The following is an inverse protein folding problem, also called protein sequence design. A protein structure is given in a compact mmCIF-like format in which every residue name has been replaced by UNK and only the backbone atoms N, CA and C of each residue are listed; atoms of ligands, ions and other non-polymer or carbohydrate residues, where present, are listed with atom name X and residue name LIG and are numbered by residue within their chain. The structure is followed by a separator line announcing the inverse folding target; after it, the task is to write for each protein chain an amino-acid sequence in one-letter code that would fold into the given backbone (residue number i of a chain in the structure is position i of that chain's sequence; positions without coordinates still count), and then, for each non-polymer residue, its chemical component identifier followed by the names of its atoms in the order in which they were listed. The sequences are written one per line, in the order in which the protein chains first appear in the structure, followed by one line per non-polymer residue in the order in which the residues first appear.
data_IF_135654098419
#
_entry.id   IF_135654098419
#
_cell.length_a   1.000
_cell.length_b   1.000
_cell.length_c   1.000
_cell.angle_alpha   90.00
_cell.angle_beta   90.00
_cell.angle_gamma   90.00
#
_symmetry.space_group_name_H-M   'P 1'
#
loop_
_entity.id
_entity.type
_entity.pdbx_description
1 polymer ?
#
# COMPACT_ATOMS: atom_id res chain seq x y z
N UNK A 1 -0.65 0.01 17.91
CA UNK A 1 -1.98 0.02 18.36
C UNK A 1 -2.81 -1.24 18.02
N UNK A 2 -4.49 -1.17 18.18
CA UNK A 2 -5.26 -2.27 18.55
C UNK A 2 -5.19 -3.29 16.31
N UNK A 3 -4.59 -3.22 16.04
CA UNK A 3 -4.23 -4.26 15.04
C UNK A 3 -5.48 -4.09 14.02
N UNK A 4 -6.13 -2.91 14.16
CA UNK A 4 -7.41 -2.77 13.08
C UNK A 4 -7.55 -1.84 12.03
N UNK A 5 -6.24 -2.04 11.22
CA UNK A 5 -6.22 -0.78 9.96
C UNK A 5 -7.26 -0.55 9.24
N UNK A 6 -7.94 -1.43 8.84
CA UNK A 6 -9.36 -1.27 8.28
C UNK A 6 -10.14 -0.27 8.26
N UNK A 7 -10.24 -0.56 10.33
CA UNK A 7 -11.12 0.56 11.04
C UNK A 7 -10.56 1.85 10.96
N UNK A 8 -9.31 2.11 10.83
CA UNK A 8 -8.68 3.34 11.12
C UNK A 8 -8.92 4.05 9.53
N UNK A 9 -8.66 3.17 8.45
CA UNK A 9 -9.36 3.75 7.59
C UNK A 9 -10.86 4.37 6.99
N UNK A 10 -11.17 3.45 7.86
CA UNK A 10 -13.12 3.67 7.69
C UNK A 10 -13.06 5.40 8.63
N UNK A 11 -12.46 5.15 9.65
CA UNK A 11 -12.28 6.50 10.53
C UNK A 11 -11.94 7.89 9.46
N UNK A 12 -10.82 7.50 9.07
CA UNK A 12 -10.19 8.49 8.34
C UNK A 12 -11.55 8.81 6.97
N UNK A 13 -12.38 8.20 6.56
CA UNK A 13 -13.17 8.32 5.60
C UNK A 13 -14.30 8.78 5.94
N UNK A 14 -14.04 8.85 7.58
CA UNK A 14 -15.38 9.71 7.98
C UNK A 14 -15.25 10.97 8.68
N UNK A 15 -14.24 11.33 8.45
CA UNK A 15 -13.47 12.60 9.20
C UNK A 15 -13.63 13.95 8.34
N UNK A 16 -14.23 14.99 8.05
CA UNK A 16 -14.03 16.40 7.46
C UNK A 16 -12.68 16.93 7.31
N UNK A 17 -12.05 17.01 6.24
CA UNK A 17 -10.85 17.34 6.51
C UNK A 17 -9.90 18.59 7.04
N UNK A 18 -9.44 18.31 8.19
CA UNK A 18 -8.39 19.21 8.88
C UNK A 18 -7.53 18.89 9.75
N UNK A 19 -6.00 19.48 9.93
CA UNK A 19 -5.00 18.88 10.28
C UNK A 19 -4.64 17.16 10.91
N UNK A 20 -5.60 16.92 11.85
CA UNK A 20 -6.39 15.61 12.09
C UNK A 20 -5.89 14.00 11.20
N UNK A 21 -6.37 14.52 10.13
CA UNK A 21 -6.96 13.44 9.60
C UNK A 21 -5.07 13.12 8.78
N UNK A 22 -4.30 14.33 8.39
CA UNK A 22 -3.30 14.40 8.12
C UNK A 22 -2.45 13.32 9.46
N UNK A 23 -2.61 13.94 10.64
CA UNK A 23 -1.57 12.96 11.44
C UNK A 23 -2.03 11.32 11.51
N UNK A 24 -3.29 11.07 11.41
CA UNK A 24 -4.08 9.72 11.42
C UNK A 24 -3.74 8.98 9.82
N UNK A 25 -3.66 9.41 9.56
CA UNK A 25 -2.73 9.18 7.65
C UNK A 25 -1.97 8.41 7.93
N UNK A 26 -0.69 9.75 8.51
CA UNK A 26 0.75 8.95 9.01
C UNK A 26 0.60 7.71 10.30
N UNK A 27 -0.34 7.65 11.22
CA UNK A 27 -0.13 6.54 12.33
C UNK A 27 -0.90 5.49 11.32
N UNK A 28 -1.66 5.58 10.65
CA UNK A 28 -1.85 4.17 9.64
C UNK A 28 -0.29 3.92 8.76
N UNK A 29 -0.08 4.58 8.22
CA UNK A 29 1.04 4.73 6.67
C UNK A 29 1.94 3.69 8.18
N UNK A 30 2.68 4.46 9.00
CA UNK A 30 3.55 4.11 9.81
C UNK A 30 2.90 2.87 10.58
N UNK A 31 2.32 2.63 11.17
CA UNK A 31 1.97 1.74 11.95
C UNK A 31 1.34 0.11 10.95
N UNK A 32 1.19 0.63 9.95
CA UNK A 32 0.99 -0.71 8.70
C UNK A 32 2.25 -1.11 8.68
N UNK A 33 3.30 -0.18 8.17
CA UNK A 33 4.52 -0.83 8.13
C UNK A 33 5.12 -1.08 9.25
N UNK A 34 5.05 -0.68 10.28
CA UNK A 34 6.10 -1.69 11.70
C UNK A 34 5.48 -2.40 12.07
N UNK A 35 4.79 -3.51 11.70
CA UNK A 35 4.67 -4.73 12.38
C UNK A 35 4.35 -5.68 11.59
N UNK A 36 5.01 -5.33 10.76
CA UNK A 36 5.21 -6.38 9.38
C UNK A 36 6.43 -7.35 9.15
N UNK A 37 7.39 -7.18 10.50
CA UNK A 37 8.26 -8.19 10.28
C UNK A 37 8.60 -9.39 10.79
N UNK A 38 7.56 -9.68 12.00
CA UNK A 38 7.48 -11.21 12.80
C UNK A 38 5.86 -11.82 13.23
N UNK A 39 5.07 -11.42 12.59
CA UNK A 39 3.60 -12.12 12.59
C UNK A 39 3.17 -12.40 11.00
N UNK A 40 2.87 -14.07 11.08
CA UNK A 40 2.05 -14.85 9.65
C UNK A 40 0.11 -14.13 10.17
N UNK A 41 0.10 -13.28 10.93
CA UNK A 41 -1.95 -13.20 11.28
C UNK A 41 -1.60 -11.68 10.71
N UNK A 42 -1.14 -10.89 9.93
CA UNK A 42 -1.27 -9.42 9.58
C UNK A 42 -1.72 -9.48 8.03
N UNK A 43 -2.51 -10.01 7.79
CA UNK A 43 -2.94 -10.14 6.54
C UNK A 43 -3.88 -8.52 6.33
N UNK A 44 -3.75 -7.88 5.03
CA UNK A 44 -4.65 -6.48 4.42
C UNK A 44 -3.79 -5.63 4.93
N UNK A 45 -3.03 -5.49 5.56
CA UNK A 45 -2.59 -4.29 6.75
C UNK A 45 -1.59 -3.56 5.19
N UNK A 46 -0.50 -4.22 4.33
CA UNK A 46 0.49 -3.27 3.46
C UNK A 46 -0.67 -2.67 2.64
N UNK A 47 -2.02 -2.72 1.84
CA UNK A 47 -2.91 -2.22 1.07
C UNK A 47 -2.95 -1.27 1.53
N UNK A 48 -3.22 -0.72 2.68
CA UNK A 48 -4.07 0.02 3.61
C UNK A 48 -2.93 1.46 3.71
N UNK A 49 -1.49 0.74 4.08
CA UNK A 49 -0.46 1.42 4.19
C UNK A 49 -0.04 1.92 2.83
N UNK A 50 -0.10 0.75 1.80
CA UNK A 50 -0.02 1.65 0.49
C UNK A 50 -0.85 2.71 -0.04
N UNK A 51 -2.31 2.57 0.18
CA UNK A 51 -3.22 3.64 -0.06
C UNK A 51 -3.03 5.21 0.86
N UNK A 52 -2.88 4.57 2.01
CA UNK A 52 -2.03 5.93 3.13
C UNK A 52 -1.10 6.96 2.64
N UNK A 53 -0.33 5.94 1.89
CA UNK A 53 1.16 6.59 1.43
C UNK A 53 0.84 7.26 0.13
N UNK A 54 -0.29 6.57 -0.88
CA UNK A 54 -0.42 7.79 -1.75
C UNK A 54 -1.34 8.79 -1.46
N UNK A 55 -2.12 8.93 -0.71
CA UNK A 55 -2.87 10.25 -0.87
C UNK A 55 -1.68 11.24 0.43
N UNK A 56 -0.69 10.61 1.53
CA UNK A 56 0.50 11.45 1.79
C UNK A 56 1.08 11.99 0.86
N UNK A 57 1.66 11.32 -0.05
CA UNK A 57 2.57 11.45 -1.67
C UNK A 57 1.44 12.77 -2.32
N UNK A 58 0.28 13.16 -2.29
CA UNK A 58 -0.38 13.88 -3.31
C UNK A 58 -0.37 15.03 -1.80
N UNK A 59 -0.79 14.72 -0.42
CA UNK A 59 -0.95 16.46 0.14
C UNK A 59 0.59 17.04 0.19
N UNK A 60 1.75 16.08 0.50
CA UNK A 60 3.33 16.43 1.01
C UNK A 60 3.83 15.56 0.04
N UNK A 61 4.41 16.41 -0.94
CA UNK A 61 5.94 15.76 -2.02
C UNK A 61 6.89 15.22 -1.28
N UNK A 62 6.65 14.50 0.01
CA UNK A 62 8.39 13.81 0.85
C UNK A 62 9.08 13.09 0.40
N UNK A 63 10.07 12.90 0.07
CA UNK A 63 10.20 11.45 -0.67
C UNK A 63 10.19 10.39 0.17
N UNK A 64 10.07 10.20 1.53
CA UNK A 64 9.91 9.09 2.30
C UNK A 64 8.66 8.67 2.69
N UNK A 65 7.41 9.31 1.63
CA UNK A 65 5.95 8.72 1.62
C UNK A 65 6.07 7.89 0.20
N UNK A 66 7.47 8.27 -0.77
CA UNK A 66 7.37 7.37 -1.86
C UNK A 66 7.93 6.19 -1.46
N UNK A 67 8.79 6.06 -0.59
CA UNK A 67 9.93 4.74 -0.58
C UNK A 67 9.09 3.88 0.80
N UNK A 68 7.73 4.28 1.43
CA UNK A 68 6.67 4.26 2.14
C UNK A 68 5.97 3.45 1.07
N UNK A 69 5.05 4.20 0.36
CA UNK A 69 4.83 3.10 -0.77
C UNK A 69 4.85 2.01 -1.39
N UNK A 70 6.52 2.48 -2.17
CA UNK A 70 7.14 1.45 -2.79
C UNK A 70 7.40 0.33 -2.15
N UNK A 71 7.60 0.27 -0.71
CA UNK A 71 7.80 -0.80 0.43
C UNK A 71 6.40 -1.26 0.62
N UNK A 72 5.13 -1.24 0.66
CA UNK A 72 4.15 -1.26 1.00
C UNK A 72 3.64 -2.21 -0.25
N UNK A 73 3.60 -1.58 -1.59
CA UNK A 73 3.12 -2.29 -2.89
C UNK A 73 4.00 -3.45 -2.98
N UNK A 74 5.81 -3.71 -2.89
CA UNK A 74 6.22 -4.85 -3.07
C UNK A 74 5.93 -5.70 -1.70
N UNK A 75 5.61 -5.84 -0.90
CA UNK A 75 5.00 -5.90 0.35
C UNK A 75 4.26 -6.75 -0.16
N UNK A 76 2.62 -6.14 -0.80
CA UNK A 76 1.72 -6.35 -0.89
C UNK A 76 1.98 -7.66 -2.16
N UNK A 77 3.01 -7.55 -3.16
CA UNK A 77 2.94 -8.56 -3.86
C UNK A 77 4.18 -9.64 -3.52
N UNK A 78 4.67 -9.42 -2.74
CA UNK A 78 5.39 -10.48 -2.16
C UNK A 78 4.24 -11.82 -1.04
N UNK A 79 3.32 -10.79 -1.03
CA UNK A 79 2.39 -11.98 0.01
C UNK A 79 1.23 -12.45 -1.35
N UNK A 80 0.97 -12.06 -2.48
CA UNK A 80 0.00 -12.52 -3.86
C UNK A 80 1.33 -13.84 -4.34
N UNK A 81 2.43 -13.75 -3.92
CA UNK A 81 3.41 -14.70 -4.64
C UNK A 81 2.97 -15.64 -3.46
N UNK A 82 3.17 -15.13 -2.31
CA UNK A 82 2.98 -16.64 -1.32
C UNK A 82 1.80 -17.08 -1.42
N UNK A 83 0.85 -16.56 -1.99
CA UNK A 83 -0.77 -17.08 -2.07
C UNK A 83 -1.54 -16.63 -0.63
N UNK A 84 -0.92 -15.95 -0.05
CA UNK A 84 -1.54 -15.15 1.17
C UNK A 84 -2.76 -14.07 1.10
N UNK A 85 -2.26 -13.57 -0.63
CA UNK A 85 -3.02 -12.38 -1.06
C UNK A 85 -3.85 -12.87 -2.03
N UNK A 86 -4.81 -12.24 -2.16
CA UNK A 86 -6.02 -12.50 -3.42
C UNK A 86 -4.80 -12.30 -5.10
N UNK A 87 -4.92 -12.54 -6.26
CA UNK A 87 -4.01 -12.22 -7.28
C UNK A 87 -4.92 -10.85 -7.70
N UNK A 88 -6.02 -10.79 -7.51
CA UNK A 88 -6.82 -9.83 -8.01
C UNK A 88 -6.22 -8.11 -7.75
N UNK A 89 -5.88 -8.50 -6.19
CA UNK A 89 -5.10 -7.39 -5.18
C UNK A 89 -4.18 -6.56 -6.29
N UNK A 90 -3.34 -7.27 -7.45
CA UNK A 90 -2.55 -6.95 -7.96
C UNK A 90 -2.82 -6.32 -8.92
N UNK A 91 -4.36 -5.53 -9.27
CA UNK A 91 -4.88 -4.65 -10.24
C UNK A 91 -4.61 -3.15 -9.21
N UNK A 92 -5.57 -3.75 -7.93
CA UNK A 92 -4.83 -2.14 -7.29
C UNK A 92 -3.46 -1.71 -7.06
N UNK A 93 -2.43 -2.89 -6.54
CA UNK A 93 -1.06 -2.54 -6.65
C UNK A 93 -0.56 -1.80 -7.59
N UNK A 94 -0.79 -2.45 -9.03
CA UNK A 94 -0.59 -1.53 -10.44
C UNK A 94 -1.32 0.04 -10.38
N UNK A 95 -2.41 0.19 -10.21
CA UNK A 95 -3.14 1.30 -9.94
C UNK A 95 -2.47 2.27 -9.22
N UNK A 96 -2.39 2.10 -7.77
CA UNK A 96 -1.09 2.70 -6.98
C UNK A 96 0.03 3.49 -7.29
N UNK A 97 0.78 2.29 -7.51
CA UNK A 97 2.19 2.31 -8.42
C UNK A 97 2.39 3.48 -9.53
N UNK A 98 1.32 3.68 -10.63
CA UNK A 98 0.67 4.23 -11.88
C UNK A 98 0.68 6.11 -11.30
N UNK A 99 0.22 5.79 -10.24
CA UNK A 99 -0.03 7.52 -9.61
C UNK A 99 1.14 8.18 -9.25
N UNK A 100 2.29 7.57 -8.97
CA UNK A 100 3.68 7.94 -8.62
C UNK A 100 4.15 8.49 -10.29
N UNK A 101 4.54 9.38 -10.06
CA UNK A 101 5.76 10.36 -10.86
C UNK A 101 7.06 9.58 -11.18
N UNK A 102 7.39 8.64 -10.58
CA UNK A 102 9.36 8.36 -10.17
C UNK A 102 9.33 7.20 -11.38
N UNK A 103 10.27 7.26 -11.85
CA UNK A 103 10.73 6.64 -13.14
C UNK A 103 11.05 4.79 -12.60
N UNK A 104 10.93 4.96 -11.58
CA UNK A 104 11.46 3.24 -11.02
C UNK A 104 10.44 2.31 -10.27
N UNK A 105 9.06 3.22 -10.77
CA UNK A 105 7.86 2.95 -11.03
C UNK A 105 7.86 1.84 -11.88
N UNK A 106 8.00 2.44 -13.22
CA UNK A 106 7.78 1.57 -14.08
C UNK A 106 8.49 0.27 -14.63
N UNK A 107 9.98 0.05 -14.18
CA UNK A 107 10.20 -0.95 -13.74
C UNK A 107 9.57 -1.79 -12.66
N UNK A 108 8.85 -1.77 -11.65
CA UNK A 108 8.88 -2.40 -10.96
C UNK A 108 7.07 -3.00 -11.60
N UNK A 109 6.37 -2.05 -11.89
CA UNK A 109 5.16 -2.23 -12.88
C UNK A 109 5.54 -3.59 -14.04
N UNK A 110 6.85 -3.43 -14.62
CA UNK A 110 7.03 -4.24 -15.57
C UNK A 110 7.41 -5.54 -14.92
N UNK A 111 7.70 -5.68 -14.04
CA UNK A 111 8.08 -6.92 -13.70
C UNK A 111 6.93 -7.71 -12.58
N UNK A 112 6.17 -6.91 -11.99
CA UNK A 112 4.33 -7.66 -11.26
C UNK A 112 3.51 -7.93 -12.28
N UNK A 113 3.42 -7.04 -14.01
CA UNK A 113 2.93 -7.81 -15.19
C UNK A 113 3.24 -8.52 -15.70
N UNK A 114 5.14 -8.76 -15.45
CA UNK A 114 5.18 -10.02 -16.26
C UNK A 114 5.04 -11.57 -16.09
N UNK A 115 4.94 -11.36 -14.31
CA UNK A 115 4.20 -11.83 -13.85
C UNK A 115 2.93 -12.70 -13.54
N UNK A 116 2.40 -11.63 -13.47
CA UNK A 116 0.99 -11.57 -14.05
C UNK A 116 0.37 -12.24 -15.39
N UNK A 117 1.41 -11.77 -16.26
CA UNK A 117 0.94 -12.86 -17.69
C UNK A 117 1.55 -14.30 -17.48
N UNK A 118 2.35 -14.18 -16.59
CA UNK A 118 2.52 -15.90 -16.64
C UNK A 118 2.12 -16.53 -15.85
N UNK A 119 1.47 -15.80 -15.03
CA UNK A 119 0.11 -16.95 -13.98
C UNK A 119 -1.14 -16.80 -14.32
N UNK A 120 -1.04 -16.16 -15.67
CA UNK A 120 -2.45 -15.72 -16.01
C UNK A 120 -3.44 -15.25 -15.37
N UNK A 121 -2.93 -14.26 -14.50
CA UNK A 121 -3.86 -13.05 -13.71
C UNK A 121 -4.27 -11.98 -14.36
N UNK A 122 -5.47 -12.21 -14.18
CA UNK A 122 -6.15 -11.22 -15.49
C UNK A 122 -5.53 -9.55 -14.54
N UNK A 123 -4.95 -8.53 -14.80
CA UNK A 123 -4.43 -7.13 -14.60
C UNK A 123 -5.26 -6.08 -15.49
#
# INVERSE_FOLDING_TARGET
MNKKARLAWELYLKMETSGESFSLLQLIANDCYKYVTFSSAQMGQFYYSAKAFDVLERLDPNPEYWEGKRGACVGTFQMILAGREPKETLREVLHLLRSTGNPQVEYIIRIMKKWAKENRVPI
#
